data_IF_877414799046
#
_entry.id   IF_877414799046
#
_cell.length_a   1.000
_cell.length_b   1.000
_cell.length_c   1.000
_cell.angle_alpha   90.00
_cell.angle_beta   90.00
_cell.angle_gamma   90.00
#
_symmetry.space_group_name_H-M   'P 1'
#
loop_
_entity.id
_entity.type
_entity.pdbx_description
1 polymer ?
#
# COMPACT_ATOMS: atom_id res chain seq x y z
N UNK A 1 10.77 63.28 -17.93
CA UNK A 1 10.01 62.06 -18.74
C UNK A 1 10.94 60.44 -18.10
N UNK A 2 11.80 60.47 -18.00
CA UNK A 2 12.95 59.35 -18.05
C UNK A 2 12.55 58.50 -16.55
N UNK A 3 12.25 59.25 -15.30
CA UNK A 3 11.97 58.80 -13.84
C UNK A 3 10.52 57.79 -14.37
N UNK A 4 9.32 58.31 -15.19
CA UNK A 4 8.10 57.81 -14.88
C UNK A 4 8.16 56.04 -15.99
N UNK A 5 9.16 56.30 -17.02
CA UNK A 5 9.83 55.28 -17.47
C UNK A 5 10.41 53.81 -16.53
N UNK A 6 10.79 54.41 -15.72
CA UNK A 6 11.42 53.82 -14.80
C UNK A 6 11.01 53.35 -13.88
N UNK A 7 9.61 53.68 -13.35
CA UNK A 7 8.97 53.20 -12.13
C UNK A 7 7.71 52.50 -12.87
N UNK A 8 7.58 52.51 -14.05
CA UNK A 8 6.21 51.60 -15.19
C UNK A 8 7.20 50.00 -15.47
N UNK A 9 8.50 50.00 -15.72
CA UNK A 9 9.45 48.76 -15.63
C UNK A 9 9.36 48.14 -14.44
N UNK A 10 9.70 48.99 -13.53
CA UNK A 10 9.41 48.02 -12.12
C UNK A 10 8.25 47.60 -11.69
N UNK A 11 7.48 48.23 -12.16
CA UNK A 11 5.76 47.50 -11.51
C UNK A 11 5.54 46.38 -12.76
N UNK A 12 5.84 46.31 -13.74
CA UNK A 12 6.15 45.25 -14.59
C UNK A 12 6.99 43.81 -13.93
N UNK A 13 7.78 44.36 -13.54
CA UNK A 13 8.70 43.46 -13.34
C UNK A 13 8.73 42.02 -12.07
N UNK A 14 7.91 43.35 -11.18
CA UNK A 14 7.03 42.84 -9.67
C UNK A 14 6.02 42.03 -9.74
N UNK A 15 4.78 43.10 -11.18
CA UNK A 15 3.58 42.07 -11.55
C UNK A 15 4.02 40.25 -11.98
N UNK A 16 5.54 40.21 -12.69
CA UNK A 16 5.69 38.29 -13.52
C UNK A 16 6.18 37.65 -12.16
N UNK A 17 6.54 38.29 -11.18
CA UNK A 17 7.05 37.28 -9.59
C UNK A 17 6.06 36.98 -9.07
N UNK A 18 4.82 36.89 -9.20
CA UNK A 18 3.60 37.26 -8.00
C UNK A 18 2.99 35.53 -8.65
N UNK A 19 3.35 34.85 -9.80
CA UNK A 19 2.37 33.37 -10.33
C UNK A 19 3.06 32.30 -10.00
N UNK A 20 3.34 32.08 -9.07
CA UNK A 20 4.30 30.99 -8.34
C UNK A 20 2.61 29.86 -8.04
N UNK A 21 1.57 29.53 -9.04
CA UNK A 21 0.54 28.15 -8.24
C UNK A 21 1.14 27.41 -8.39
N UNK A 22 1.20 27.00 -6.91
CA UNK A 22 1.80 25.24 -7.02
C UNK A 22 -0.13 24.98 -6.66
N UNK A 23 0.33 24.18 -8.22
CA UNK A 23 -0.89 23.70 -8.75
C UNK A 23 -0.46 22.03 -7.45
N UNK A 24 -1.31 21.43 -7.37
CA UNK A 24 -1.11 20.33 -6.59
C UNK A 24 -1.40 19.27 -7.34
N UNK A 25 -0.01 18.89 -7.62
CA UNK A 25 0.34 17.87 -8.50
C UNK A 25 0.78 16.48 -7.99
N UNK A 26 0.57 15.56 -8.56
CA UNK A 26 1.20 14.33 -8.06
C UNK A 26 2.06 13.75 -8.89
N UNK A 27 3.24 12.66 -8.39
CA UNK A 27 4.05 12.53 -9.89
C UNK A 27 4.26 10.80 -9.39
N UNK A 28 4.03 10.03 -10.14
CA UNK A 28 4.46 8.53 -10.15
C UNK A 28 4.83 8.16 -11.36
N UNK A 29 6.47 7.59 -11.12
CA UNK A 29 7.24 6.90 -11.90
C UNK A 29 7.96 8.10 -12.74
N UNK A 30 7.72 9.17 -12.44
CA UNK A 30 8.89 10.28 -13.11
C UNK A 30 7.55 10.90 -14.19
N UNK A 31 6.02 10.56 -14.13
CA UNK A 31 5.30 11.44 -14.53
C UNK A 31 4.73 12.23 -13.82
N UNK A 32 4.11 13.75 -14.03
CA UNK A 32 3.18 14.26 -13.36
C UNK A 32 1.94 14.29 -13.87
N UNK A 33 0.88 14.39 -12.92
CA UNK A 33 -0.30 14.24 -13.23
C UNK A 33 -0.99 15.50 -12.00
N UNK A 34 -1.80 15.93 -13.08
CA UNK A 34 -2.83 17.67 -12.58
C UNK A 34 -3.83 16.96 -11.71
N UNK A 35 -4.20 17.45 -10.97
CA UNK A 35 -5.88 17.46 -9.62
C UNK A 35 -6.93 17.11 -10.90
N UNK A 36 -7.11 15.53 -10.42
CA UNK A 36 -8.56 14.42 -10.93
C UNK A 36 -7.90 13.98 -12.33
N UNK A 37 -6.72 13.88 -12.73
CA UNK A 37 -5.95 13.20 -13.65
C UNK A 37 -6.21 11.53 -13.46
N UNK A 38 -6.79 10.97 -13.92
CA UNK A 38 -6.61 9.49 -13.58
C UNK A 38 -5.83 8.26 -14.68
N UNK A 39 -5.20 7.35 -13.95
CA UNK A 39 -4.15 6.41 -14.60
C UNK A 39 -4.05 5.21 -13.70
N UNK A 40 -3.83 3.93 -14.96
CA UNK A 40 -3.95 2.88 -14.30
C UNK A 40 -2.48 2.88 -13.63
N UNK A 41 -2.27 2.49 -12.64
CA UNK A 41 -1.27 2.03 -11.97
C UNK A 41 -0.53 0.49 -11.62
N UNK A 42 0.63 0.16 -11.90
CA UNK A 42 0.87 -1.14 -11.79
C UNK A 42 -0.20 -2.14 -12.41
N UNK A 43 -0.47 -1.76 -13.18
CA UNK A 43 -1.71 -2.65 -13.94
C UNK A 43 -3.06 -3.18 -13.68
N UNK A 44 -3.15 -2.99 -12.12
CA UNK A 44 -4.36 -3.30 -11.37
C UNK A 44 -5.02 -2.27 -10.63
N UNK A 45 -4.50 -0.97 -10.61
CA UNK A 45 -5.09 0.07 -9.81
C UNK A 45 -5.81 1.45 -10.82
N UNK A 46 -6.79 1.33 -10.76
CA UNK A 46 -7.37 2.99 -10.89
C UNK A 46 -6.99 3.79 -10.30
N UNK A 47 -6.24 4.90 -10.31
CA UNK A 47 -6.07 6.16 -9.47
C UNK A 47 -6.61 7.04 -9.68
N UNK A 48 -6.78 8.15 -8.77
CA UNK A 48 -7.02 9.58 -9.22
C UNK A 48 -5.55 10.41 -8.40
N UNK A 49 -5.25 11.72 -8.93
CA UNK A 49 -4.11 12.86 -8.26
C UNK A 49 -5.91 13.82 -7.84
N UNK A 50 -5.83 13.69 -6.17
CA UNK A 50 -6.36 14.71 -5.40
C UNK A 50 -5.83 15.43 -4.64
N UNK A 51 -5.74 16.86 -5.07
CA UNK A 51 -4.92 17.77 -3.93
C UNK A 51 -3.65 16.83 -3.92
N UNK A 52 -2.76 16.48 -4.57
CA UNK A 52 -1.33 16.32 -4.87
C UNK A 52 -1.05 14.85 -3.78
N UNK A 53 -2.39 13.97 -3.68
CA UNK A 53 -2.08 13.06 -3.23
C UNK A 53 -3.07 12.10 -4.49
N UNK A 54 -2.02 10.55 -4.64
CA UNK A 54 -2.83 9.87 -5.23
C UNK A 54 -3.92 8.74 -4.35
N UNK A 55 -5.03 8.76 -5.40
CA UNK A 55 -5.92 8.28 -4.63
C UNK A 55 -6.54 7.09 -5.16
N UNK A 56 -6.40 5.49 -4.66
CA UNK A 56 -6.86 4.62 -5.57
C UNK A 56 -8.83 4.41 -5.38
N UNK A 57 -9.41 4.62 -6.40
CA UNK A 57 -10.64 4.37 -6.95
C UNK A 57 -11.27 3.20 -7.08
N UNK A 58 -11.03 2.31 -8.07
CA UNK A 58 -11.02 0.75 -8.31
C UNK A 58 -9.74 0.19 -8.20
N UNK A 59 -9.70 -1.22 -8.55
CA UNK A 59 -9.41 -2.21 -8.89
C UNK A 59 -10.01 -2.81 -10.35
N UNK A 60 -8.32 -2.90 -11.36
CA UNK A 60 -8.30 -3.65 -12.55
C UNK A 60 -8.09 -4.81 -12.67
N UNK A 61 -9.03 -5.27 -13.38
CA UNK A 61 -8.84 -7.15 -13.31
C UNK A 61 -7.79 -7.58 -14.52
N UNK A 62 -7.32 -8.60 -14.75
CA UNK A 62 -6.12 -8.89 -16.07
C UNK A 62 -7.33 -8.74 -17.39
N UNK A 63 -8.87 -8.63 -17.43
CA UNK A 63 -9.08 -8.55 -18.28
C UNK A 63 -9.14 -6.94 -18.65
N UNK A 64 -9.25 -6.04 -17.43
CA UNK A 64 -9.50 -4.60 -17.78
C UNK A 64 -10.73 -4.21 -17.09
N UNK A 65 -11.59 -5.81 -16.57
CA UNK A 65 -12.71 -5.31 -15.55
C UNK A 65 -12.67 -4.18 -14.29
N UNK A 66 -13.28 -3.35 -13.86
CA UNK A 66 -13.31 -2.49 -12.94
C UNK A 66 -14.26 -2.43 -11.95
N UNK A 67 -13.35 -3.00 -10.61
CA UNK A 67 -13.87 -3.57 -9.12
C UNK A 67 -14.24 -2.22 -8.66
N UNK A 68 -15.29 -1.58 -7.62
CA UNK A 68 -15.49 -0.78 -7.11
C UNK A 68 -14.87 -1.08 -5.48
N UNK A 69 -14.12 -0.74 -4.64
CA UNK A 69 -13.30 -0.85 -3.45
C UNK A 69 -14.23 -0.99 -2.52
N UNK A 70 -14.44 -2.23 -2.16
CA UNK A 70 -15.69 -2.83 -0.91
C UNK A 70 -16.63 -3.83 -1.87
N UNK A 71 -16.61 -3.48 -3.23
CA UNK A 71 -17.71 -4.54 -3.91
C UNK A 71 -18.03 -5.90 -3.22
N UNK A 72 -18.41 -6.69 -4.05
CA UNK A 72 -18.63 -8.09 -3.64
C UNK A 72 -17.69 -8.82 -4.95
N UNK A 73 -17.38 -9.74 -4.23
CA UNK A 73 -16.04 -10.61 -5.33
C UNK A 73 -16.83 -10.92 -6.78
N UNK A 74 -15.80 -11.05 -7.57
CA UNK A 74 -16.62 -11.37 -9.28
C UNK A 74 -15.44 -11.79 -9.46
N UNK A 75 -15.82 -13.22 -10.30
CA UNK A 75 -15.78 -13.99 -10.89
C UNK A 75 -15.48 -14.14 -12.39
N UNK A 76 -14.40 -14.06 -12.86
CA UNK A 76 -13.94 -13.96 -13.98
C UNK A 76 -12.62 -15.23 -14.58
N UNK A 77 -12.77 -15.94 -15.46
CA UNK A 77 -11.90 -17.15 -16.06
C UNK A 77 -11.46 -17.65 -14.99
N UNK A 78 -12.26 -18.07 -13.93
CA UNK A 78 -12.03 -19.18 -13.33
C UNK A 78 -11.52 -18.59 -11.71
N UNK A 79 -11.06 -17.07 -11.82
CA UNK A 79 -11.01 -16.38 -10.95
C UNK A 79 -11.56 -15.59 -9.98
N UNK A 80 -11.58 -15.62 -8.79
CA UNK A 80 -11.96 -14.73 -7.87
C UNK A 80 -11.19 -13.77 -7.50
N UNK A 81 -12.21 -12.59 -8.24
CA UNK A 81 -11.36 -10.74 -7.95
C UNK A 81 -12.24 -10.25 -6.31
N UNK A 82 -11.52 -9.65 -5.92
CA UNK A 82 -12.11 -8.78 -4.46
C UNK A 82 -11.38 -7.41 -4.66
N UNK A 83 -11.82 -6.26 -4.41
CA UNK A 83 -10.71 -4.87 -4.54
C UNK A 83 -11.38 -4.19 -2.87
N UNK A 84 -10.40 -3.84 -2.32
CA UNK A 84 -10.98 -4.28 -0.26
C UNK A 84 -9.42 -2.99 -0.51
N UNK A 85 -9.94 -2.00 0.56
CA UNK A 85 -9.20 -1.02 1.14
C UNK A 85 -8.28 -1.70 2.03
N UNK A 86 -6.82 -2.00 1.80
CA UNK A 86 -5.99 -2.53 2.38
C UNK A 86 -6.18 -2.00 4.14
N UNK A 87 -6.89 -2.85 4.88
CA UNK A 87 -6.78 -2.19 6.39
C UNK A 87 -5.45 -2.73 7.16
N UNK A 88 -4.37 -2.33 5.93
CA UNK A 88 -2.95 -2.72 6.72
C UNK A 88 -2.88 -1.64 7.78
N UNK A 89 -3.22 -0.87 8.96
CA UNK A 89 -3.00 -0.17 9.93
C UNK A 89 -3.84 -1.47 10.95
N UNK A 90 -4.11 -2.76 10.32
CA UNK A 90 -3.47 -3.79 11.98
C UNK A 90 -1.87 -3.46 11.42
N UNK A 91 -1.80 -3.06 12.28
CA UNK A 91 0.05 -2.65 12.61
C UNK A 91 -0.62 -3.99 13.84
N UNK A 92 -0.30 -5.04 13.82
CA UNK A 92 -0.42 -6.29 14.89
C UNK A 92 0.72 -5.63 16.13
N UNK A 93 0.08 -4.95 16.80
CA UNK A 93 0.87 -4.45 17.61
C UNK A 93 1.43 -5.90 18.62
N UNK A 94 2.78 -5.80 18.95
CA UNK A 94 3.79 -6.93 19.52
C UNK A 94 3.54 -6.41 20.77
N UNK A 95 2.43 -5.35 21.37
CA UNK A 95 2.06 -5.20 22.60
C UNK A 95 0.91 -6.06 23.18
N UNK A 96 -0.12 -6.67 21.79
CA UNK A 96 -0.63 -7.56 22.42
C UNK A 96 -0.71 -8.71 22.98
N UNK A 97 0.90 -8.96 23.81
CA UNK A 97 0.97 -9.91 24.55
C UNK A 97 0.13 -9.48 25.75
N UNK A 98 -0.37 -10.40 26.81
CA UNK A 98 -0.70 -10.56 28.29
C UNK A 98 0.53 -9.85 28.99
N UNK A 99 0.38 -9.38 29.97
CA UNK A 99 1.60 -8.70 31.31
C UNK A 99 1.94 -9.39 32.14
N UNK A 100 1.69 -11.40 31.88
CA UNK A 100 2.06 -12.34 32.80
C UNK A 100 1.96 -13.05 31.58
N UNK A 101 2.95 -12.91 30.64
CA UNK A 101 3.57 -13.84 29.77
C UNK A 101 4.73 -14.99 30.61
N UNK A 102 4.34 -16.12 30.79
CA UNK A 102 5.33 -16.69 31.62
C UNK A 102 6.61 -17.27 30.18
N UNK A 103 7.41 -17.69 30.97
CA UNK A 103 8.98 -17.71 29.90
C UNK A 103 9.13 -18.56 28.53
N UNK A 104 7.61 -18.81 28.07
CA UNK A 104 7.92 -19.37 27.02
C UNK A 104 6.08 -19.00 25.84
N UNK A 105 5.88 -18.21 26.38
CA UNK A 105 4.47 -17.99 25.80
C UNK A 105 4.36 -16.86 24.42
N UNK A 106 4.33 -17.84 23.59
CA UNK A 106 4.00 -17.13 21.93
C UNK A 106 2.89 -17.04 21.58
N UNK A 107 2.46 -15.98 21.18
CA UNK A 107 0.83 -15.97 20.79
C UNK A 107 0.48 -15.96 19.72
N UNK A 108 -0.32 -16.71 18.63
CA UNK A 108 -0.47 -16.41 17.55
C UNK A 108 -1.49 -15.55 16.98
N UNK A 109 -1.32 -14.31 16.35
CA UNK A 109 -2.50 -13.52 15.59
C UNK A 109 -2.30 -13.53 14.17
N UNK A 110 -3.39 -14.33 14.22
CA UNK A 110 -4.00 -14.59 12.30
C UNK A 110 -2.74 -15.65 11.78
N UNK A 111 -1.87 -15.08 10.95
CA UNK A 111 -0.84 -15.89 10.79
C UNK A 111 0.41 -15.68 10.70
N UNK A 112 0.77 -15.25 11.77
CA UNK A 112 2.02 -14.91 12.48
C UNK A 112 2.17 -15.36 13.89
N UNK A 113 3.66 -15.57 14.04
CA UNK A 113 3.60 -16.08 15.36
C UNK A 113 4.83 -14.77 16.03
N UNK A 114 4.08 -14.48 17.11
CA UNK A 114 4.68 -13.50 17.63
C UNK A 114 5.29 -14.18 19.25
N UNK A 115 6.70 -13.72 20.14
CA UNK A 115 7.26 -13.63 20.54
C UNK A 115 7.18 -12.79 21.91
N UNK A 116 6.42 -13.12 23.22
CA UNK A 116 5.61 -12.52 24.35
C UNK A 116 6.93 -11.73 24.83
N UNK A 117 8.21 -12.75 25.17
CA UNK A 117 8.92 -12.23 25.93
C UNK A 117 9.76 -10.94 25.51
N UNK A 118 10.18 -11.28 24.03
CA UNK A 118 11.07 -10.33 23.31
C UNK A 118 10.35 -9.04 22.30
N UNK A 119 8.49 -9.26 22.54
CA UNK A 119 7.74 -8.27 21.99
C UNK A 119 7.92 -8.17 20.24
N UNK A 120 8.74 -9.38 19.64
CA UNK A 120 9.27 -9.85 18.04
C UNK A 120 8.21 -10.74 17.48
N UNK A 121 8.10 -10.62 15.89
CA UNK A 121 8.06 -11.05 15.44
C UNK A 121 8.86 -12.89 15.04
N UNK A 122 8.46 -13.40 15.20
CA UNK A 122 9.10 -14.82 15.00
C UNK A 122 9.02 -15.65 13.74
N UNK A 123 7.91 -15.46 13.01
CA UNK A 123 7.75 -15.93 11.66
C UNK A 123 5.96 -16.01 11.30
N UNK A 124 6.25 -16.08 9.94
CA UNK A 124 3.79 -16.60 9.35
C UNK A 124 3.79 -18.46 9.88
N UNK A 125 2.82 -18.51 10.01
CA UNK A 125 2.52 -19.79 10.39
C UNK A 125 1.66 -20.26 8.98
N UNK A 126 2.25 -21.34 8.92
CA UNK A 126 1.62 -21.91 8.02
C UNK A 126 0.42 -23.23 7.97
N UNK A 127 -0.31 -23.88 7.35
CA UNK A 127 -1.60 -24.81 7.56
C UNK A 127 -1.31 -25.74 8.07
N UNK A 128 0.20 -26.40 8.30
CA UNK A 128 0.42 -27.55 9.13
C UNK A 128 1.14 -26.91 10.75
N UNK A 129 0.91 -25.40 10.90
CA UNK A 129 1.05 -25.36 12.44
C UNK A 129 3.03 -24.32 12.42
N UNK A 130 3.64 -24.80 10.91
CA UNK A 130 4.82 -24.54 11.24
C UNK A 130 5.30 -22.88 10.89
N UNK A 131 6.44 -22.72 11.46
CA UNK A 131 6.76 -21.15 11.62
C UNK A 131 7.86 -20.63 10.61
N UNK A 132 7.49 -19.89 10.06
CA UNK A 132 8.19 -19.64 8.65
C UNK A 132 9.03 -18.26 9.00
N UNK A 133 10.17 -18.33 9.25
CA UNK A 133 10.90 -17.19 9.49
C UNK A 133 11.24 -15.99 8.60
N UNK A 134 11.15 -16.38 7.37
CA UNK A 134 11.40 -16.03 6.19
C UNK A 134 11.10 -16.75 5.31
N UNK A 135 10.22 -16.46 3.98
CA UNK A 135 10.15 -17.38 3.06
C UNK A 135 9.04 -17.60 2.58
N UNK A 136 8.82 -18.51 1.27
CA UNK A 136 7.53 -18.79 0.91
C UNK A 136 6.86 -20.20 1.89
N UNK A 137 5.76 -19.68 1.53
CA UNK A 137 4.86 -20.86 2.76
C UNK A 137 3.24 -21.03 1.56
N UNK A 138 2.97 -22.32 2.13
CA UNK A 138 1.10 -22.09 1.81
C UNK A 138 0.36 -22.28 2.66
N UNK A 139 -1.02 -21.61 2.27
CA UNK A 139 -2.17 -21.36 3.40
C UNK A 139 -2.84 -22.19 2.44
N UNK A 140 -3.96 -22.29 3.60
CA UNK A 140 -5.58 -22.77 3.82
C UNK A 140 -5.96 -22.43 1.76
N UNK A 141 -6.34 -23.51 0.63
CA UNK A 141 -6.32 -23.27 -0.17
C UNK A 141 -5.40 -23.79 -1.43
N UNK A 142 -3.99 -23.85 -1.22
CA UNK A 142 -3.13 -24.19 -1.87
C UNK A 142 -1.96 -22.93 -2.42
N UNK A 143 -2.42 -21.61 -1.76
CA UNK A 143 -1.83 -20.40 -2.10
C UNK A 143 -0.62 -20.58 -1.82
N UNK A 144 0.16 -19.46 -2.52
CA UNK A 144 1.61 -19.26 -2.27
C UNK A 144 1.56 -17.94 -1.65
N UNK A 145 2.20 -17.72 -0.36
CA UNK A 145 2.42 -16.73 0.01
C UNK A 145 3.97 -16.38 0.48
N UNK A 146 4.61 -15.11 0.65
CA UNK A 146 5.98 -14.81 0.90
C UNK A 146 5.63 -13.93 2.69
N UNK A 147 6.41 -14.76 3.55
CA UNK A 147 6.90 -13.80 4.51
C UNK A 147 7.99 -13.07 5.04
N UNK A 148 7.90 -12.34 4.82
CA UNK A 148 8.63 -11.04 4.99
C UNK A 148 8.55 -10.87 6.82
N UNK A 149 9.52 -10.70 7.56
CA UNK A 149 9.81 -10.21 8.71
C UNK A 149 10.91 -9.27 8.51
N UNK A 150 10.64 -7.73 9.08
CA UNK A 150 11.43 -6.74 8.81
C UNK A 150 13.08 -7.11 10.12
N UNK A 151 13.63 -6.04 9.56
CA UNK A 151 15.50 -7.03 10.41
C UNK A 151 15.38 -6.32 11.73
N UNK A 152 14.66 -5.57 12.56
CA UNK A 152 14.61 -5.39 13.86
C UNK A 152 13.16 -6.57 13.96
N UNK A 153 12.57 -7.35 13.68
CA UNK A 153 11.44 -7.96 13.45
C UNK A 153 10.78 -7.15 14.75
N UNK A 154 10.07 -5.89 14.31
CA UNK A 154 9.12 -4.95 14.81
C UNK A 154 8.03 -5.22 14.32
N UNK A 155 8.11 -5.24 12.60
CA UNK A 155 7.19 -5.44 11.84
C UNK A 155 7.22 -7.21 10.96
N UNK A 156 6.16 -7.52 10.66
CA UNK A 156 6.16 -8.76 9.42
C UNK A 156 4.99 -7.99 8.55
N UNK A 157 5.28 -9.16 7.42
CA UNK A 157 4.26 -8.66 6.40
C UNK A 157 3.70 -10.36 5.80
N UNK A 158 2.85 -10.46 5.44
CA UNK A 158 2.67 -11.79 3.89
C UNK A 158 2.12 -11.16 2.96
N UNK A 159 3.13 -11.07 2.39
CA UNK A 159 3.10 -10.61 0.78
C UNK A 159 2.39 -11.83 0.05
N UNK A 160 1.52 -11.20 -0.49
CA UNK A 160 0.73 -12.18 -1.75
C UNK A 160 2.16 -12.29 -2.77
N UNK A 161 2.30 -13.46 -3.02
CA UNK A 161 3.01 -13.50 -4.38
C UNK A 161 2.13 -14.56 -5.28
N UNK A 162 2.00 -13.69 -6.22
CA UNK A 162 1.24 -14.50 -7.66
C UNK A 162 2.04 -15.63 -7.99
N UNK A 163 1.20 -16.66 -7.79
CA UNK A 163 1.72 -17.40 -8.92
C UNK A 163 1.64 -16.05 -10.14
N UNK A 164 2.27 -16.06 -11.00
CA UNK A 164 2.52 -16.04 -12.41
C UNK A 164 1.39 -17.12 -12.67
N UNK A 165 -0.27 -16.91 -13.02
CA UNK A 165 -1.20 -17.54 -12.91
C UNK A 165 -1.05 -18.78 -12.41
N UNK A 166 -2.56 -19.47 -11.96
CA UNK A 166 -2.63 -20.83 -11.81
C UNK A 166 -3.87 -20.88 -12.48
N UNK A 167 -3.18 -21.41 -13.79
CA UNK A 167 -4.67 -21.80 -14.89
C UNK A 167 -5.63 -23.28 -13.97
#
# INVERSE_FOLDING_TARGET
MTLFLSLCLLFLYTALSIFSSANAQCEDNGVSYTNGDKWIRNNHFLVTCRSGNIQTIKCVTDSGHLLDVGSKSHMEHGYEYTCQHDQSTEQLNTNACPTFADFSDDIFKDRFAICCISRRFKGCVDVNGDIVKQGFFVIGNKSLKFCRIQKDQLGARIEPKGTGVVI
#
